data_IF_738123731584
#
_entry.id   IF_738123731584
#
_cell.length_a   1.000
_cell.length_b   1.000
_cell.length_c   1.000
_cell.angle_alpha   90.00
_cell.angle_beta   90.00
_cell.angle_gamma   90.00
#
_symmetry.space_group_name_H-M   'P 1'
#
loop_
_entity.id
_entity.type
_entity.pdbx_description
1 polymer ?
#
# COMPACT_ATOMS: atom_id res chain seq x y z
N UNK A 1 3.36 -8.85 -19.57
CA UNK A 1 2.27 -8.93 -19.86
C UNK A 1 1.74 -8.19 -18.59
N UNK A 2 1.52 -6.58 -19.51
CA UNK A 2 0.36 -5.53 -18.48
C UNK A 2 -1.47 -5.94 -18.96
N UNK A 3 -2.04 -6.57 -18.11
CA UNK A 3 -3.23 -6.59 -17.65
C UNK A 3 -4.08 -4.94 -17.47
N UNK A 4 -4.51 -4.92 -18.67
CA UNK A 4 -5.45 -3.51 -18.51
C UNK A 4 -6.83 -4.07 -17.85
N UNK A 5 -6.77 -3.90 -16.58
CA UNK A 5 -8.48 -4.15 -16.66
C UNK A 5 -8.98 -3.06 -16.80
N UNK A 6 -9.82 -2.66 -17.68
CA UNK A 6 -10.83 -1.95 -18.84
C UNK A 6 -11.87 -1.93 -17.58
N UNK A 7 -11.88 -0.85 -16.50
CA UNK A 7 -13.40 -0.42 -15.77
C UNK A 7 -14.08 0.28 -17.09
N UNK A 8 -15.19 -0.51 -17.72
CA UNK A 8 -16.31 0.66 -18.57
C UNK A 8 -16.58 1.43 -17.24
N UNK A 9 -16.43 2.68 -17.42
CA UNK A 9 -16.93 3.95 -16.69
C UNK A 9 -18.89 4.25 -17.48
N UNK A 10 -19.76 3.16 -16.25
CA UNK A 10 -20.91 3.51 -17.02
C UNK A 10 -21.00 4.80 -16.45
N UNK A 11 -21.25 6.25 -18.13
CA UNK A 11 -22.07 7.47 -17.99
C UNK A 11 -23.49 7.34 -17.83
N UNK A 12 -23.96 7.25 -16.57
CA UNK A 12 -25.15 7.52 -16.13
C UNK A 12 -25.80 8.54 -16.85
N UNK A 13 -26.98 8.37 -17.92
CA UNK A 13 -27.19 9.51 -18.48
C UNK A 13 -28.24 9.97 -17.67
N UNK A 14 -27.82 11.38 -17.41
CA UNK A 14 -28.73 12.41 -16.99
C UNK A 14 -30.35 12.35 -16.78
N UNK A 15 -31.05 11.86 -15.97
CA UNK A 15 -32.41 10.98 -16.34
C UNK A 15 -33.51 12.79 -16.69
N UNK A 16 -33.69 12.42 -17.64
CA UNK A 16 -34.89 13.36 -18.34
C UNK A 16 -35.75 13.32 -17.55
N UNK A 17 -36.12 14.49 -16.66
CA UNK A 17 -37.17 15.26 -15.74
C UNK A 17 -38.47 15.45 -16.71
N UNK A 18 -39.81 15.23 -16.88
CA UNK A 18 -40.82 15.57 -16.87
C UNK A 18 -41.46 16.55 -16.50
N UNK A 19 -41.77 17.22 -16.91
CA UNK A 19 -43.06 19.16 -16.12
C UNK A 19 -44.13 18.94 -16.03
N UNK A 20 -45.05 18.98 -15.71
CA UNK A 20 -46.42 19.24 -15.37
C UNK A 20 -46.80 20.15 -14.88
N UNK A 21 -47.84 20.75 -15.53
CA UNK A 21 -48.41 21.92 -15.44
C UNK A 21 -49.66 21.85 -14.13
N UNK A 22 -49.48 22.36 -13.06
CA UNK A 22 -50.42 22.07 -12.23
C UNK A 22 -51.62 23.88 -11.96
N UNK A 23 -52.66 23.29 -12.60
CA UNK A 23 -53.90 24.66 -12.45
C UNK A 23 -54.07 24.74 -10.75
N UNK A 24 -54.02 26.35 -10.16
CA UNK A 24 -54.44 26.40 -8.99
C UNK A 24 -54.95 26.21 -8.51
N UNK A 25 -54.81 25.41 -7.15
CA UNK A 25 -55.75 24.83 -6.33
C UNK A 25 -55.78 22.75 -6.42
N UNK A 26 -54.98 22.65 -7.50
CA UNK A 26 -54.55 21.21 -8.11
C UNK A 26 -52.92 20.67 -6.68
N UNK A 27 -52.97 19.62 -6.68
CA UNK A 27 -52.02 18.77 -5.82
C UNK A 27 -51.34 17.76 -6.61
N UNK A 28 -50.51 17.64 -7.38
CA UNK A 28 -49.27 16.45 -8.15
C UNK A 28 -48.85 15.83 -7.09
N UNK A 29 -48.65 14.33 -6.85
CA UNK A 29 -47.83 13.31 -6.62
C UNK A 29 -46.42 13.30 -7.83
N UNK A 30 -45.41 13.70 -7.41
CA UNK A 30 -44.16 12.98 -7.53
C UNK A 30 -43.14 11.98 -7.21
N UNK A 31 -43.02 11.04 -8.34
CA UNK A 31 -42.23 9.94 -7.93
C UNK A 31 -40.92 10.32 -7.91
N UNK A 32 -40.16 10.49 -6.87
CA UNK A 32 -38.45 9.98 -7.14
C UNK A 32 -37.95 9.06 -6.70
N UNK A 33 -37.06 8.45 -8.07
CA UNK A 33 -36.45 7.00 -7.94
C UNK A 33 -34.53 7.62 -7.74
N UNK A 34 -34.48 7.32 -6.53
CA UNK A 34 -33.11 7.18 -6.31
C UNK A 34 -32.53 5.93 -6.40
N UNK A 35 -31.43 5.99 -7.15
CA UNK A 35 -30.37 4.52 -7.41
C UNK A 35 -29.04 4.92 -5.98
N UNK A 36 -28.60 3.78 -5.54
CA UNK A 36 -27.66 4.16 -4.75
C UNK A 36 -26.22 2.97 -5.39
N UNK A 37 -25.11 3.47 -6.00
CA UNK A 37 -24.36 3.10 -6.74
C UNK A 37 -23.43 1.79 -5.75
N UNK A 38 -22.95 0.97 -6.12
CA UNK A 38 -21.94 0.32 -4.94
C UNK A 38 -20.18 0.99 -4.72
N UNK A 39 -19.83 1.34 -4.14
CA UNK A 39 -18.92 2.14 -3.68
C UNK A 39 -17.57 0.84 -3.87
N UNK A 40 -17.18 1.50 -5.38
CA UNK A 40 -15.72 0.64 -5.73
C UNK A 40 -14.67 1.10 -4.97
N UNK A 41 -13.89 0.42 -4.38
CA UNK A 41 -12.53 0.78 -3.96
C UNK A 41 -11.37 -0.01 -4.88
N UNK A 42 -10.79 1.01 -5.06
CA UNK A 42 -9.94 0.76 -6.47
C UNK A 42 -8.34 1.45 -5.79
N UNK A 43 -7.46 1.37 -5.28
CA UNK A 43 -5.87 0.98 -5.37
C UNK A 43 -4.94 1.03 -6.51
N UNK A 44 -4.29 2.04 -6.84
CA UNK A 44 -2.69 1.43 -7.70
C UNK A 44 -1.82 1.48 -6.64
N UNK A 45 -0.80 0.31 -7.00
CA UNK A 45 0.26 0.15 -5.82
C UNK A 45 1.44 -0.59 -7.03
N UNK A 46 2.58 -0.71 -6.71
CA UNK A 46 3.93 -0.99 -7.33
C UNK A 46 3.57 -2.56 -7.60
N UNK A 47 3.95 -2.83 -8.43
CA UNK A 47 4.23 -4.48 -9.33
C UNK A 47 5.87 -5.03 -8.40
N UNK A 48 6.47 -3.79 -8.68
CA UNK A 48 7.90 -4.25 -8.07
C UNK A 48 8.65 -3.27 -7.55
N UNK A 49 9.56 -3.16 -6.74
CA UNK A 49 10.58 -2.32 -5.83
C UNK A 49 11.40 -2.85 -5.80
N UNK A 50 12.94 -2.31 -6.58
CA UNK A 50 14.22 -2.60 -6.48
C UNK A 50 14.52 -2.13 -5.36
N UNK A 51 15.05 -2.82 -4.45
CA UNK A 51 16.18 -1.82 -3.28
C UNK A 51 17.70 -2.89 -2.86
N UNK A 52 18.33 -2.06 -2.73
CA UNK A 52 19.51 -2.51 -2.04
C UNK A 52 19.89 -1.73 -0.49
N UNK A 53 20.71 -2.69 0.07
CA UNK A 53 21.35 -3.38 1.02
C UNK A 53 22.59 -2.42 1.49
N UNK A 54 23.19 -1.34 1.34
CA UNK A 54 24.37 -0.97 1.84
C UNK A 54 24.73 -1.00 2.83
N UNK A 55 25.96 -1.68 3.70
CA UNK A 55 26.53 -1.51 5.19
C UNK A 55 27.63 -0.46 4.78
N UNK A 56 27.47 0.62 5.36
CA UNK A 56 28.25 1.73 6.03
C UNK A 56 29.63 1.31 6.12
N UNK A 57 30.73 2.32 6.12
CA UNK A 57 31.68 1.71 6.65
C UNK A 57 31.58 2.26 8.41
N UNK A 58 30.64 2.80 8.92
CA UNK A 58 30.21 2.97 10.31
C UNK A 58 29.37 1.95 10.58
N UNK A 59 28.88 0.80 9.76
CA UNK A 59 28.43 0.03 10.66
C UNK A 59 26.64 -0.14 10.61
N UNK A 60 26.58 1.25 9.86
CA UNK A 60 25.37 1.40 9.90
C UNK A 60 24.20 0.45 8.46
N UNK A 61 23.64 -0.22 8.56
CA UNK A 61 23.15 -0.68 7.65
C UNK A 61 21.96 -0.34 7.21
N UNK A 62 21.95 0.05 5.85
CA UNK A 62 20.46 1.12 5.01
C UNK A 62 20.47 0.64 4.09
N UNK A 63 18.59 0.27 3.95
CA UNK A 63 18.16 -0.24 2.83
C UNK A 63 17.91 1.25 2.06
N UNK A 64 18.81 1.04 0.99
CA UNK A 64 18.11 2.46 0.02
C UNK A 64 17.43 1.77 -0.96
N UNK A 65 15.89 2.18 -1.32
CA UNK A 65 14.61 1.85 -1.83
C UNK A 65 14.44 3.46 -2.50
N UNK A 66 14.05 3.06 -4.08
CA UNK A 66 12.72 4.32 -4.50
C UNK A 66 11.81 4.35 -3.68
N UNK A 67 11.12 5.80 -4.04
CA UNK A 67 10.21 6.18 -3.48
C UNK A 67 8.70 5.24 -4.09
N UNK A 68 8.03 4.96 -3.19
CA UNK A 68 6.64 3.79 -3.48
C UNK A 68 5.64 4.87 -3.04
N UNK A 69 4.73 4.95 -4.03
CA UNK A 69 3.77 5.76 -4.24
C UNK A 69 2.47 4.97 -4.38
N UNK A 70 1.82 5.19 -3.37
CA UNK A 70 0.36 3.97 -3.37
C UNK A 70 -0.79 5.34 -3.72
N UNK A 71 -1.63 5.32 -5.00
CA UNK A 71 -2.61 6.10 -5.05
C UNK A 71 -4.38 5.52 -4.99
N UNK A 72 -4.88 5.96 -4.32
CA UNK A 72 -6.14 5.61 -3.80
C UNK A 72 -7.55 6.12 -5.45
N UNK A 73 -8.08 5.43 -6.04
CA UNK A 73 -8.92 6.05 -7.19
C UNK A 73 -10.20 5.86 -6.68
N UNK A 74 -10.78 5.64 -4.94
CA UNK A 74 -11.67 5.52 -4.39
C UNK A 74 -12.49 6.95 -4.15
N UNK A 75 -13.50 7.08 -3.99
CA UNK A 75 -14.24 8.02 -3.60
C UNK A 75 -14.75 8.21 -2.17
N UNK A 76 -13.98 7.00 -1.72
CA UNK A 76 -14.26 7.05 0.29
C UNK A 76 -12.57 6.81 0.81
N UNK A 77 -12.01 6.98 2.08
CA UNK A 77 -11.10 6.62 2.74
C UNK A 77 -10.63 5.25 2.61
N UNK A 78 -9.69 4.77 2.17
CA UNK A 78 -8.92 2.94 2.66
C UNK A 78 -7.94 2.98 3.08
N UNK A 79 -8.01 1.98 3.44
CA UNK A 79 -6.85 1.43 3.95
C UNK A 79 -5.84 0.24 2.90
N UNK A 80 -3.97 0.70 3.46
CA UNK A 80 -3.48 -0.21 2.82
C UNK A 80 -2.96 -1.16 3.55
N UNK A 81 -3.50 -2.72 3.40
CA UNK A 81 -3.08 -3.46 4.73
C UNK A 81 -1.89 -4.63 3.79
N UNK A 82 -1.10 -5.15 4.47
CA UNK A 82 -0.33 -6.29 4.21
C UNK A 82 -1.07 -7.36 5.48
N UNK A 83 -1.42 -8.49 4.20
CA UNK A 83 -2.39 -9.56 5.08
C UNK A 83 -1.33 -10.81 5.01
N UNK A 84 -0.22 -10.90 4.09
CA UNK A 84 0.88 -11.92 4.30
C UNK A 84 2.00 -11.29 3.62
N UNK A 85 3.23 -12.33 3.81
CA UNK A 85 4.32 -11.97 2.99
C UNK A 85 5.18 -13.32 3.03
N UNK A 86 5.73 -13.42 1.77
CA UNK A 86 6.14 -14.70 1.16
C UNK A 86 7.70 -13.77 1.39
N UNK A 87 8.46 -14.58 2.00
CA UNK A 87 10.29 -14.22 1.94
C UNK A 87 11.26 -15.57 1.69
N UNK A 88 11.98 -15.46 0.76
CA UNK A 88 13.02 -16.45 0.19
C UNK A 88 14.26 -15.57 0.57
N UNK A 89 15.00 -16.44 1.21
CA UNK A 89 16.35 -15.90 1.72
C UNK A 89 17.48 -17.10 1.29
N UNK A 90 17.42 -18.07 0.32
CA UNK A 90 17.92 -18.89 -0.27
C UNK A 90 19.04 -18.41 -0.44
N UNK A 91 19.16 -17.23 -0.98
CA UNK A 91 20.48 -16.56 -1.28
C UNK A 91 21.26 -16.27 -0.09
N UNK A 92 21.36 -16.10 0.88
CA UNK A 92 21.43 -15.49 1.97
C UNK A 92 21.65 -16.90 3.11
N UNK A 93 22.65 -17.35 2.57
CA UNK A 93 22.90 -18.57 3.36
C UNK A 93 23.46 -18.37 5.09
N UNK A 94 22.34 -19.39 6.03
CA UNK A 94 22.37 -18.71 7.44
C UNK A 94 22.14 -17.89 8.16
N UNK A 95 21.04 -16.97 6.74
CA UNK A 95 20.81 -15.91 7.44
C UNK A 95 18.97 -16.09 7.92
N UNK A 96 18.13 -15.57 8.80
CA UNK A 96 17.25 -15.93 9.23
C UNK A 96 16.43 -14.37 9.11
N UNK A 97 14.75 -14.12 9.07
CA UNK A 97 14.23 -13.27 9.32
C UNK A 97 13.94 -13.02 10.74
N UNK A 98 13.90 -11.69 10.82
CA UNK A 98 13.14 -11.31 12.53
C UNK A 98 12.32 -10.18 11.84
N UNK A 99 11.25 -10.14 12.46
CA UNK A 99 9.85 -8.96 12.69
C UNK A 99 9.54 -8.11 13.16
N UNK A 100 11.53 -7.67 13.12
CA UNK A 100 11.67 -6.09 14.34
C UNK A 100 12.87 -5.43 14.03
N UNK A 101 13.14 -4.56 14.36
CA UNK A 101 14.41 -3.72 14.35
C UNK A 101 15.57 -4.31 14.74
N UNK A 102 15.32 -5.30 16.19
CA UNK A 102 16.12 -5.68 16.45
C UNK A 102 16.65 -7.07 16.25
N UNK A 103 17.75 -7.02 15.29
CA UNK A 103 18.26 -8.31 14.63
C UNK A 103 19.36 -8.67 15.10
N UNK A 104 19.64 -10.30 15.22
CA UNK A 104 20.87 -11.23 15.82
C UNK A 104 21.77 -11.32 14.55
N UNK A 105 22.86 -11.27 14.95
CA UNK A 105 24.17 -11.26 13.95
C UNK A 105 23.82 -11.93 12.52
N UNK A 106 23.32 -13.11 12.47
CA UNK A 106 22.70 -13.48 11.08
C UNK A 106 20.73 -13.46 10.78
N UNK A 107 20.67 -12.30 11.08
CA UNK A 107 19.37 -12.22 10.88
C UNK A 107 19.16 -10.34 10.06
N UNK A 108 17.97 -10.57 9.08
CA UNK A 108 17.21 -9.66 8.23
C UNK A 108 15.59 -8.97 8.56
N UNK A 109 15.33 -8.03 8.81
CA UNK A 109 14.74 -7.50 9.09
C UNK A 109 14.39 -6.26 7.65
N UNK A 110 13.00 -6.52 7.32
CA UNK A 110 12.08 -5.82 6.23
C UNK A 110 10.71 -4.80 6.40
N UNK A 111 11.11 -3.85 6.27
CA UNK A 111 9.00 -3.22 6.21
C UNK A 111 9.33 -1.87 5.49
N UNK A 112 8.68 -1.28 5.77
CA UNK A 112 7.39 -0.37 4.98
C UNK A 112 7.67 0.97 5.89
N UNK A 113 7.88 2.31 5.42
CA UNK A 113 7.90 3.30 6.59
C UNK A 113 6.92 4.14 5.86
N UNK A 114 6.18 5.11 6.19
CA UNK A 114 5.75 6.21 5.48
C UNK A 114 6.48 7.45 5.49
N UNK A 115 6.44 8.08 4.27
CA UNK A 115 7.23 9.79 4.31
C UNK A 115 6.87 10.43 5.28
N UNK A 116 7.58 10.97 5.85
CA UNK A 116 7.31 11.50 7.33
C UNK A 116 7.35 13.12 6.72
N UNK A 117 8.56 13.60 5.74
CA UNK A 117 9.10 14.67 5.59
C UNK A 117 8.86 14.23 3.76
N UNK A 118 8.58 15.93 3.04
CA UNK A 118 8.43 15.57 1.47
C UNK A 118 10.26 15.10 0.97
N UNK A 119 9.97 14.49 0.29
CA UNK A 119 11.13 14.00 -0.21
C UNK A 119 12.64 13.74 0.74
N UNK A 120 12.33 13.25 1.65
CA UNK A 120 13.15 12.81 2.75
C UNK A 120 13.59 11.44 2.97
N UNK A 121 14.42 10.93 2.57
CA UNK A 121 14.68 9.16 3.23
C UNK A 121 14.30 9.31 4.73
N UNK A 122 13.62 8.38 5.51
CA UNK A 122 13.36 7.85 6.58
C UNK A 122 15.41 8.02 7.26
N UNK A 123 15.05 8.85 9.19
CA UNK A 123 16.46 8.86 9.40
C UNK A 123 16.44 7.98 10.57
N UNK A 124 15.33 7.78 11.14
CA UNK A 124 15.46 6.42 12.19
C UNK A 124 14.02 5.22 11.66
N UNK A 125 14.19 4.53 12.08
CA UNK A 125 13.40 3.01 12.02
C UNK A 125 11.92 2.69 12.61
N UNK A 126 11.89 3.61 13.75
CA UNK A 126 10.89 3.97 14.77
C UNK A 126 9.24 3.97 14.26
N UNK A 127 9.07 4.41 12.98
CA UNK A 127 7.81 4.13 12.53
C UNK A 127 7.35 3.34 11.23
N UNK A 128 8.52 2.29 10.95
CA UNK A 128 8.82 1.37 10.46
C UNK A 128 7.71 0.44 10.86
N UNK A 129 7.01 -0.26 9.73
CA UNK A 129 5.95 -1.29 9.96
C UNK A 129 6.72 -2.29 9.62
N UNK A 130 6.89 -3.38 10.18
CA UNK A 130 7.59 -5.09 9.97
C UNK A 130 6.71 -5.88 9.21
N UNK A 131 7.86 -6.30 8.60
CA UNK A 131 7.07 -7.44 7.40
C UNK A 131 7.39 -8.72 8.69
N UNK A 132 6.08 -9.39 8.76
CA UNK A 132 6.04 -10.97 9.38
C UNK A 132 6.32 -11.85 8.09
N UNK A 133 7.78 -12.66 8.22
CA UNK A 133 7.76 -13.53 7.25
C UNK A 133 6.91 -14.83 7.19
N UNK A 134 6.30 -15.27 6.19
CA UNK A 134 5.52 -16.63 5.94
C UNK A 134 4.62 -16.97 6.80
N UNK A 135 4.14 -15.67 7.43
CA UNK A 135 2.88 -16.17 8.24
C UNK A 135 1.69 -14.77 8.02
N UNK A 136 0.71 -15.22 8.12
CA UNK A 136 -0.83 -14.34 8.46
C UNK A 136 -0.54 -13.07 9.22
N UNK A 137 -0.82 -11.69 8.47
CA UNK A 137 -0.56 -10.85 9.43
C UNK A 137 -1.23 -9.36 8.95
N UNK A 138 -2.00 -8.88 9.72
CA UNK A 138 -3.15 -7.12 9.82
C UNK A 138 -2.18 -6.13 9.31
N UNK A 139 -1.35 -5.78 9.03
CA UNK A 139 -0.20 -4.50 8.77
C UNK A 139 -0.98 -3.75 8.18
N UNK A 140 -1.59 -2.53 8.68
CA UNK A 140 -1.66 -1.42 8.14
C UNK A 140 -0.67 -0.17 7.58
N UNK A 141 -0.19 -0.35 6.43
CA UNK A 141 0.79 0.35 6.00
C UNK A 141 0.23 2.11 5.51
N UNK A 142 -0.69 2.40 5.39
CA UNK A 142 -1.02 3.71 5.72
C UNK A 142 -3.02 3.90 5.00
N UNK A 143 -3.01 4.84 5.17
CA UNK A 143 -4.38 5.60 5.34
C UNK A 143 -4.28 6.36 3.67
N UNK A 144 -5.19 6.39 3.03
CA UNK A 144 -5.85 7.23 1.77
C UNK A 144 -6.86 7.74 2.14
N UNK A 145 -6.93 9.34 1.63
CA UNK A 145 -8.56 9.99 1.73
C UNK A 145 -8.91 9.35 0.41
N UNK A 146 -10.37 9.88 -0.13
CA UNK A 146 -10.91 10.11 -1.31
C UNK A 146 -10.28 10.58 -2.24
N UNK A 147 -9.26 9.52 -3.35
CA UNK A 147 -8.65 9.99 -4.52
C UNK A 147 -7.40 10.62 -4.11
N UNK A 148 -6.67 9.82 -2.85
CA UNK A 148 -5.33 10.67 -2.48
C UNK A 148 -4.25 9.46 -2.69
N UNK A 149 -3.13 9.84 -2.57
CA UNK A 149 -1.84 9.80 -2.64
C UNK A 149 -0.99 9.39 -1.10
N UNK A 150 -0.35 8.10 -1.00
CA UNK A 150 0.93 8.50 0.37
C UNK A 150 1.78 7.90 -0.30
N UNK A 151 3.02 7.95 0.05
CA UNK A 151 4.73 7.46 -0.11
C UNK A 151 5.22 6.74 0.98
N UNK A 152 5.76 5.49 0.49
CA UNK A 152 6.51 4.87 1.47
C UNK A 152 7.61 4.32 1.18
N UNK A 153 8.57 3.86 1.77
CA UNK A 153 10.22 3.53 1.62
C UNK A 153 9.96 2.39 2.03
N UNK A 154 10.44 1.54 1.40
CA UNK A 154 11.43 -0.02 2.12
C UNK A 154 12.25 0.85 3.10
N UNK A 155 12.30 -0.01 3.67
CA UNK A 155 13.30 -0.04 5.00
C UNK A 155 13.78 -1.17 5.44
N UNK A 156 14.99 -1.49 5.97
CA UNK A 156 15.22 -2.83 6.64
C UNK A 156 16.34 -2.31 7.55
N UNK A 157 16.98 -3.69 8.37
CA UNK A 157 18.05 -3.66 9.63
C UNK A 157 18.28 -5.06 9.21
N UNK A 158 19.97 -5.49 9.13
CA UNK A 158 20.66 -7.00 8.89
C UNK A 158 21.86 -6.76 9.99
N UNK A 159 22.24 -8.11 10.46
CA UNK A 159 22.83 -8.47 11.22
C UNK A 159 24.06 -8.31 10.40
N UNK A 160 25.86 -8.23 11.55
CA UNK A 160 27.06 -8.19 10.71
C UNK A 160 27.31 -9.12 10.39
N UNK A 161 26.90 -10.75 10.55
CA UNK A 161 27.35 -11.94 9.41
C UNK A 161 26.33 -12.11 8.74
N UNK A 162 25.62 -11.09 7.99
CA UNK A 162 24.70 -11.91 7.01
C UNK A 162 25.23 -10.98 5.77
N UNK A 163 25.59 -12.60 4.80
CA UNK A 163 26.44 -12.63 3.88
C UNK A 163 26.11 -11.61 2.84
N UNK A 164 27.77 -10.93 2.72
CA UNK A 164 27.38 -9.47 1.15
C UNK A 164 27.28 -10.16 -0.23
N UNK A 165 27.27 -9.90 -1.29
CA UNK A 165 26.90 -9.92 -2.78
C UNK A 165 26.27 -11.47 -2.86
N UNK A 166 24.93 -11.40 -1.61
CA UNK A 166 23.75 -12.24 -2.13
C UNK A 166 22.72 -11.17 -2.69
N UNK A 167 21.89 -11.97 -3.01
CA UNK A 167 20.23 -11.45 -3.22
C UNK A 167 19.05 -12.57 -2.51
N UNK A 168 17.75 -11.91 -2.31
CA UNK A 168 16.81 -12.03 -1.75
C UNK A 168 15.65 -11.76 -2.37
N UNK A 169 14.88 -12.02 -1.81
CA UNK A 169 13.18 -11.40 -2.22
C UNK A 169 12.23 -12.00 -1.03
N UNK A 170 11.60 -10.78 -1.25
CA UNK A 170 10.51 -10.19 -0.08
C UNK A 170 8.99 -9.76 -0.91
N UNK A 171 7.89 -10.67 -0.87
CA UNK A 171 7.17 -10.23 -1.35
C UNK A 171 5.53 -10.24 -0.55
N UNK A 172 5.12 -9.06 -0.54
CA UNK A 172 3.89 -8.67 0.77
C UNK A 172 2.65 -8.74 -0.74
N UNK A 173 1.72 -9.13 0.09
CA UNK A 173 0.45 -9.14 0.08
C UNK A 173 -0.50 -8.21 0.32
N UNK A 174 -0.32 -7.26 -0.80
CA UNK A 174 -1.65 -6.20 -0.30
C UNK A 174 -3.14 -6.35 -0.23
N UNK A 175 -3.76 -5.86 0.68
CA UNK A 175 -4.99 -5.97 0.70
C UNK A 175 -5.37 -4.60 0.79
N UNK A 176 -7.03 -4.02 0.38
CA UNK A 176 -7.22 -3.29 0.47
C UNK A 176 -8.50 -3.04 1.44
N UNK A 177 -8.50 -2.06 2.17
CA UNK A 177 -10.18 -2.11 2.73
C UNK A 177 -10.54 -0.94 3.13
N UNK A 178 -11.90 -0.76 3.54
CA UNK A 178 -12.30 0.45 4.13
C UNK A 178 -11.57 1.36 5.21
N UNK A 179 -11.61 2.29 5.33
CA UNK A 179 -10.68 3.02 6.78
C UNK A 179 -12.22 3.36 7.57
#
# INVERSE_FOLDING_TARGET
VLAAVLFAANAFAAGSYQDKDLPLGSSSEVLMVGEIEPTVMSVTVPSYVPFHISRSVEGENKVISPRVTVTSHSGVSVNIDVAYTTVNLSGLKGTTWSDGQNVGENQIAIGFQPEILANQLPTTLSQTKWLQANAPQYLTLTSLNPYGSSTLYVVGTLGAAVPEDSSFTVTPIFVVSKA
#
